data_IF_080193642015
#
_entry.id   IF_080193642015
#
_cell.length_a   1.000
_cell.length_b   1.000
_cell.length_c   1.000
_cell.angle_alpha   90.00
_cell.angle_beta   90.00
_cell.angle_gamma   90.00
#
_symmetry.space_group_name_H-M   'P 1'
#
loop_
_entity.id
_entity.type
_entity.pdbx_description
1 polymer ?
#
# COMPACT_ATOMS: atom_id res chain seq x y z
N UNK A 1 5.05 -2.57 -4.78
CA UNK A 1 4.38 -1.37 -5.60
C UNK A 1 4.47 -0.09 -4.48
N UNK A 2 4.41 0.98 -4.58
CA UNK A 2 4.80 1.81 -3.28
C UNK A 2 3.90 2.84 -3.15
N UNK A 3 3.02 3.26 -2.06
CA UNK A 3 2.25 4.39 -1.82
C UNK A 3 2.93 5.30 -1.73
N UNK A 4 2.94 6.59 -2.25
CA UNK A 4 3.36 7.99 -0.95
C UNK A 4 2.96 8.86 -0.77
N UNK A 5 2.14 9.26 0.43
CA UNK A 5 1.82 10.23 1.13
C UNK A 5 2.08 11.17 1.90
N UNK A 6 1.45 12.53 1.34
CA UNK A 6 1.60 13.79 2.33
C UNK A 6 1.43 13.89 3.67
N UNK A 7 2.05 13.92 4.78
CA UNK A 7 1.35 13.66 5.70
C UNK A 7 0.90 14.98 6.61
N UNK A 8 0.27 16.11 6.96
CA UNK A 8 -0.38 17.31 6.83
C UNK A 8 0.05 17.47 8.39
N UNK A 9 -0.21 16.45 9.10
CA UNK A 9 0.27 16.49 10.73
C UNK A 9 1.05 15.76 11.40
N UNK A 10 1.47 15.47 12.64
CA UNK A 10 2.51 14.71 13.26
C UNK A 10 1.59 13.32 13.71
N UNK A 11 2.56 12.01 13.94
CA UNK A 11 1.66 10.79 14.22
C UNK A 11 0.79 10.89 15.16
N UNK A 12 1.49 12.11 16.50
CA UNK A 12 0.31 12.17 17.85
C UNK A 12 -1.17 12.75 17.43
N UNK A 13 -1.31 13.41 16.73
CA UNK A 13 -2.48 14.08 16.12
C UNK A 13 -3.52 13.08 15.15
N UNK A 14 -3.05 11.85 14.80
CA UNK A 14 -3.71 10.90 14.27
C UNK A 14 -4.32 9.76 15.46
N UNK A 15 -5.75 9.80 15.50
CA UNK A 15 -6.41 8.95 16.10
C UNK A 15 -6.72 7.45 15.77
N UNK A 16 -6.74 7.22 14.34
CA UNK A 16 -7.18 6.31 13.69
C UNK A 16 -5.55 5.66 12.83
N UNK A 17 -5.91 4.20 13.39
CA UNK A 17 -4.61 3.76 12.23
C UNK A 17 -4.94 3.07 10.97
N UNK A 18 -4.27 4.27 10.59
CA UNK A 18 -4.29 4.64 8.83
C UNK A 18 -3.07 3.71 8.46
N UNK A 19 -3.00 3.39 7.28
CA UNK A 19 -1.76 3.20 6.37
C UNK A 19 -0.48 3.64 6.88
N UNK A 20 -1.20 5.31 6.65
CA UNK A 20 -0.01 6.39 6.87
C UNK A 20 0.47 6.45 7.93
N UNK A 21 -0.68 6.57 9.28
CA UNK A 21 -0.07 6.47 10.46
C UNK A 21 0.89 5.08 10.75
N UNK A 22 0.37 3.96 10.50
CA UNK A 22 1.68 2.72 10.48
C UNK A 22 2.45 2.77 10.13
N UNK A 23 2.99 3.51 8.79
CA UNK A 23 4.22 3.96 7.68
C UNK A 23 5.06 5.13 8.97
N UNK A 24 4.33 6.02 9.33
CA UNK A 24 5.09 6.99 10.69
C UNK A 24 5.82 6.55 11.35
N UNK A 25 4.59 5.15 12.64
CA UNK A 25 5.21 4.40 13.22
C UNK A 25 6.40 4.05 12.87
N UNK A 26 6.27 3.10 11.73
CA UNK A 26 7.59 2.14 11.34
C UNK A 26 8.83 3.34 11.31
N UNK A 27 8.73 4.39 10.36
CA UNK A 27 9.92 5.61 10.43
C UNK A 27 10.29 5.86 11.58
N UNK A 28 9.39 6.18 12.94
CA UNK A 28 10.04 6.38 14.04
C UNK A 28 10.76 5.50 14.80
N UNK A 29 10.41 4.18 14.59
CA UNK A 29 11.62 3.35 15.04
C UNK A 29 12.69 2.34 14.53
N UNK A 30 12.46 3.00 13.09
CA UNK A 30 14.35 3.19 12.54
C UNK A 30 14.56 4.29 12.43
N UNK A 31 14.54 5.53 13.04
CA UNK A 31 15.03 6.23 13.28
C UNK A 31 14.94 7.44 11.87
N UNK A 32 14.19 7.36 11.17
CA UNK A 32 13.66 8.07 10.08
C UNK A 32 12.80 8.88 10.02
N UNK A 33 12.67 9.25 11.36
CA UNK A 33 11.04 10.44 11.57
C UNK A 33 10.64 11.36 10.51
N UNK A 34 9.55 11.39 10.55
CA UNK A 34 9.10 12.42 9.20
C UNK A 34 8.04 13.76 10.06
N UNK A 35 8.76 15.00 9.76
CA UNK A 35 8.23 16.12 10.14
C UNK A 35 6.82 16.70 9.29
N UNK A 36 6.04 17.18 9.56
CA UNK A 36 4.67 17.32 8.95
C UNK A 36 5.16 18.24 7.66
N UNK A 37 4.04 18.00 6.67
CA UNK A 37 4.48 18.53 5.32
C UNK A 37 5.57 17.80 4.27
N UNK A 38 6.23 16.51 4.87
CA UNK A 38 7.20 15.77 4.61
C UNK A 38 6.16 14.51 3.95
N UNK A 39 6.59 13.66 2.96
CA UNK A 39 6.05 12.91 2.18
C UNK A 39 6.92 11.58 2.83
N UNK A 40 5.78 10.42 3.28
CA UNK A 40 6.31 9.29 3.35
C UNK A 40 5.62 8.36 2.27
N UNK A 41 6.80 7.13 2.01
CA UNK A 41 6.67 6.19 0.89
C UNK A 41 6.31 4.82 1.44
N UNK A 42 5.59 3.95 1.20
CA UNK A 42 5.19 2.38 1.68
C UNK A 42 4.96 1.87 0.76
N UNK A 43 5.10 0.29 0.87
CA UNK A 43 4.32 -0.50 0.72
C UNK A 43 3.25 -1.23 1.55
N UNK A 44 2.33 -1.62 1.42
CA UNK A 44 1.31 -2.30 2.34
C UNK A 44 1.89 -3.65 1.83
N UNK A 45 2.27 -4.66 3.11
CA UNK A 45 2.46 -6.13 3.15
C UNK A 45 1.52 -7.38 4.08
N UNK A 46 1.11 -6.24 4.39
CA UNK A 46 -0.69 -6.82 5.50
C UNK A 46 -1.76 -6.38 5.75
N UNK A 47 -2.71 -5.93 4.62
CA UNK A 47 -3.64 -4.95 5.23
C UNK A 47 -4.45 -5.18 6.32
N UNK A 48 -4.30 -6.51 7.12
CA UNK A 48 -5.46 -6.87 8.40
C UNK A 48 -4.88 -6.14 9.44
N UNK A 49 -3.65 -6.58 9.43
CA UNK A 49 -2.89 -5.79 10.73
C UNK A 49 -3.49 -4.52 11.32
N UNK A 50 -3.32 -3.97 12.47
CA UNK A 50 -3.58 -2.91 12.33
C UNK A 50 -2.40 -2.07 13.29
N UNK A 51 -1.34 -2.66 13.12
CA UNK A 51 -0.24 -2.13 13.40
C UNK A 51 0.59 -1.31 12.33
N UNK A 52 2.13 -1.20 12.93
CA UNK A 52 3.32 -0.85 12.33
C UNK A 52 3.70 -1.88 10.60
N UNK A 53 3.38 -3.16 11.39
CA UNK A 53 4.18 -4.11 10.51
C UNK A 53 2.87 -4.43 9.42
N UNK A 54 1.36 -4.07 9.56
CA UNK A 54 0.84 -3.32 8.11
C UNK A 54 1.94 -2.73 7.05
N UNK A 55 2.86 -2.13 6.97
CA UNK A 55 3.45 -1.71 5.70
C UNK A 55 5.07 -1.76 5.54
N UNK A 56 5.76 -1.50 4.89
CA UNK A 56 6.87 -1.36 4.86
C UNK A 56 7.38 -0.24 3.79
N UNK A 57 8.33 0.89 4.95
CA UNK A 57 9.22 1.86 4.26
C UNK A 57 9.46 1.81 3.04
N UNK A 58 9.23 2.62 1.63
CA UNK A 58 9.95 2.13 0.61
C UNK A 58 11.64 2.23 0.30
N UNK A 59 12.40 2.39 1.73
CA UNK A 59 13.34 2.23 2.07
C UNK A 59 14.11 1.17 2.49
N UNK A 60 13.00 -0.04 2.72
CA UNK A 60 13.92 -1.28 3.22
C UNK A 60 13.90 -2.16 2.14
N UNK A 61 14.62 -2.61 2.14
CA UNK A 61 14.26 -4.46 1.04
C UNK A 61 13.19 -5.34 1.11
N UNK A 62 12.24 -5.11 0.18
CA UNK A 62 10.85 -5.36 0.17
C UNK A 62 10.71 -7.02 -0.41
N UNK A 63 10.57 -8.00 0.52
CA UNK A 63 10.95 -9.02 -0.13
C UNK A 63 9.13 -9.55 -0.40
N UNK A 64 8.11 -9.32 -0.13
CA UNK A 64 6.32 -9.75 -0.29
C UNK A 64 5.86 -8.19 0.35
N UNK A 65 4.59 -8.34 -0.71
CA UNK A 65 3.96 -7.31 -0.42
C UNK A 65 2.23 -8.00 -0.62
N UNK A 66 1.02 -7.31 0.08
CA UNK A 66 0.38 -8.02 0.38
C UNK A 66 -1.02 -7.77 -1.24
N UNK A 67 -0.69 -8.81 -2.20
CA UNK A 67 -1.34 -9.14 -3.27
C UNK A 67 -2.65 -8.83 -3.56
N UNK A 68 -3.59 -9.31 -2.46
CA UNK A 68 -4.89 -9.26 -2.25
C UNK A 68 -5.46 -7.59 -2.47
N UNK A 69 -4.29 -7.07 -1.29
CA UNK A 69 -4.77 -5.45 -1.29
C UNK A 69 -4.84 -4.60 -2.70
N UNK A 70 -3.12 -5.05 -3.03
CA UNK A 70 -3.08 -4.08 -4.53
C UNK A 70 -4.24 -4.92 -5.22
N UNK A 71 -4.83 -6.33 -5.55
CA UNK A 71 -5.76 -6.50 -6.63
C UNK A 71 -6.90 -5.81 -6.47
N UNK A 72 -7.47 -5.96 -5.00
CA UNK A 72 -8.74 -4.79 -4.73
C UNK A 72 -8.39 -3.28 -5.02
N UNK A 73 -7.57 -3.03 -4.85
CA UNK A 73 -6.97 -1.58 -5.52
C UNK A 73 -6.83 -1.31 -6.69
N UNK A 74 -6.18 -2.30 -7.72
CA UNK A 74 -6.21 -2.75 -9.15
C UNK A 74 -8.00 -2.81 -9.80
N UNK A 75 -8.53 -3.23 -8.94
CA UNK A 75 -10.05 -3.47 -9.79
C UNK A 75 -10.94 -2.64 -9.37
N UNK A 76 -10.73 -2.26 -8.02
CA UNK A 76 -11.16 -0.06 -8.16
C UNK A 76 -10.70 0.93 -9.02
N UNK A 77 -9.76 0.93 -9.51
CA UNK A 77 -8.78 1.85 -10.57
C UNK A 77 -9.61 1.59 -11.91
N UNK A 78 -9.57 0.37 -12.32
CA UNK A 78 -10.06 -0.18 -13.46
C UNK A 78 -11.46 -0.06 -13.79
N UNK A 79 -12.43 1.04 -12.17
CA UNK A 79 -13.70 0.70 -12.59
C UNK A 79 -14.37 1.56 -13.41
N UNK A 80 -13.95 2.59 -13.83
CA UNK A 80 -13.40 3.42 -15.22
C UNK A 80 -13.82 2.79 -16.14
N UNK A 81 -14.04 1.27 -16.49
CA UNK A 81 -14.47 0.67 -17.67
C UNK A 81 -15.44 0.63 -17.30
N UNK A 82 -16.11 0.72 -16.32
CA UNK A 82 -17.76 0.34 -16.58
C UNK A 82 -18.59 1.01 -17.94
N UNK A 83 -18.56 1.78 -18.06
CA UNK A 83 -19.07 2.33 -19.81
C UNK A 83 -19.33 2.07 -20.92
N UNK A 84 -17.66 1.10 -20.76
CA UNK A 84 -17.14 0.34 -21.82
C UNK A 84 -17.94 -1.31 -21.81
N UNK A 85 -18.58 -1.59 -20.71
CA UNK A 85 -19.07 -2.92 -20.23
C UNK A 85 -18.42 -3.41 -19.38
N UNK A 86 -17.33 -3.38 -19.11
CA UNK A 86 -16.32 -3.79 -17.91
C UNK A 86 -16.68 -4.13 -16.44
N UNK A 87 -17.46 -4.84 -15.77
CA UNK A 87 -17.49 -5.19 -14.67
C UNK A 87 -16.69 -5.46 -13.59
N UNK A 88 -16.59 -5.19 -12.52
CA UNK A 88 -15.52 -5.33 -11.51
C UNK A 88 -14.73 -6.56 -11.36
N UNK A 89 -16.26 -7.78 -11.44
CA UNK A 89 -15.99 -9.37 -11.86
C UNK A 89 -15.41 -9.82 -13.23
N UNK A 90 -15.29 -9.13 -14.15
CA UNK A 90 -14.91 -9.37 -15.43
C UNK A 90 -13.89 -8.94 -15.72
N UNK A 91 -12.91 -7.72 -14.39
CA UNK A 91 -12.04 -7.47 -14.29
C UNK A 91 -10.96 -8.76 -12.93
N UNK A 92 -11.63 -8.62 -12.13
CA UNK A 92 -11.44 -9.85 -11.45
C UNK A 92 -10.71 -11.38 -12.14
N UNK A 93 -11.90 -11.66 -13.22
CA UNK A 93 -11.53 -12.67 -13.85
C UNK A 93 -10.40 -12.67 -14.42
N UNK A 94 -10.18 -11.80 -15.11
CA UNK A 94 -9.07 -11.35 -15.72
C UNK A 94 -7.80 -11.42 -15.09
N UNK A 95 -7.72 -10.71 -13.95
CA UNK A 95 -6.41 -10.71 -13.09
C UNK A 95 -6.32 -12.37 -12.43
N UNK A 96 -7.55 -13.24 -12.28
CA UNK A 96 -7.19 -14.75 -12.45
C UNK A 96 -6.84 -15.40 -12.55
N UNK A 97 -6.62 -15.10 -14.09
CA UNK A 97 -5.39 -15.95 -15.23
C UNK A 97 -4.20 -16.20 -15.19
N UNK A 98 -3.72 -14.98 -14.71
CA UNK A 98 -2.30 -14.72 -14.18
C UNK A 98 -1.99 -14.88 -12.80
N UNK A 99 -1.31 -15.48 -12.89
CA UNK A 99 -0.53 -16.24 -11.09
C UNK A 99 1.12 -15.14 -11.41
N UNK A 100 0.89 -13.87 -10.57
CA UNK A 100 1.94 -13.15 -10.67
C UNK A 100 3.59 -14.02 -9.87
N UNK A 101 4.18 -14.20 -10.68
CA UNK A 101 5.52 -14.20 -9.68
C UNK A 101 5.99 -13.38 -9.37
N UNK A 102 6.12 -13.62 -7.99
CA UNK A 102 6.88 -12.60 -7.41
C UNK A 102 7.83 -11.60 -7.68
N UNK A 103 8.20 -10.60 -8.07
CA UNK A 103 9.24 -9.40 -8.46
C UNK A 103 10.50 -10.30 -7.40
N UNK A 104 11.05 -11.44 -7.82
CA UNK A 104 12.80 -11.78 -7.21
C UNK A 104 13.31 -10.81 -8.52
N UNK A 105 13.34 -9.92 -9.14
CA UNK A 105 14.04 -9.52 -10.46
C UNK A 105 13.66 -7.88 -10.45
N UNK A 106 14.28 -7.28 -10.05
CA UNK A 106 14.83 -6.10 -9.73
C UNK A 106 16.10 -5.76 -8.69
N UNK A 107 17.23 -6.37 -8.51
CA UNK A 107 18.04 -6.02 -7.58
C UNK A 107 18.79 -4.74 -8.49
#
# INVERSE_FOLDING_TARGET
MVITNRVSKKREDYTQSTRSVAALERAVDMGLARAPGQSVSYAVVDDAKQSRERVMLASEELDEYDVGFYREVLVRAASVLSPLGWRASDIEEELGQYTESSLASFG
#
